data_IF_439870633813
#
_entry.id   IF_439870633813
#
_cell.length_a   1.000
_cell.length_b   1.000
_cell.length_c   1.000
_cell.angle_alpha   90.00
_cell.angle_beta   90.00
_cell.angle_gamma   90.00
#
_symmetry.space_group_name_H-M   'P 1'
#
loop_
_entity.id
_entity.type
_entity.pdbx_description
1 polymer ?
#
# COMPACT_ATOMS: atom_id res chain seq x y z
N UNK A 1 -1.94 1.31 -7.25
CA UNK A 1 -0.99 1.67 -6.47
C UNK A 1 -0.91 0.67 -5.54
N UNK A 2 0.71 1.05 -5.35
CA UNK A 2 0.91 0.23 -3.89
C UNK A 2 1.30 0.93 -3.19
N UNK A 3 1.44 0.59 -2.05
CA UNK A 3 1.54 1.15 -0.67
C UNK A 3 2.13 0.12 0.28
N UNK A 4 3.42 0.64 0.20
CA UNK A 4 4.74 0.09 1.11
C UNK A 4 4.26 1.05 2.55
N UNK A 5 4.15 0.06 3.13
CA UNK A 5 3.72 0.47 4.24
C UNK A 5 4.38 0.11 5.46
N UNK A 6 5.81 0.36 5.78
CA UNK A 6 6.92 0.04 7.04
C UNK A 6 6.87 0.08 8.24
N UNK A 7 5.38 1.33 8.35
CA UNK A 7 4.79 1.52 9.67
C UNK A 7 3.60 1.46 10.17
N UNK A 8 2.81 0.40 9.07
CA UNK A 8 1.58 -0.06 9.24
C UNK A 8 1.27 -0.32 10.91
N UNK A 9 2.36 -0.99 11.64
CA UNK A 9 2.24 -1.62 12.58
C UNK A 9 2.19 -0.48 13.85
N UNK A 10 2.75 0.47 13.43
CA UNK A 10 2.49 1.74 14.40
C UNK A 10 1.74 2.14 14.26
N UNK A 11 1.02 2.20 13.37
CA UNK A 11 -0.55 3.11 13.15
C UNK A 11 -1.93 2.15 13.15
N UNK A 12 -1.86 0.89 12.50
CA UNK A 12 -3.02 -0.09 13.73
C UNK A 12 -2.63 -0.20 15.06
N UNK A 13 -1.08 -0.30 15.42
CA UNK A 13 -0.76 -0.52 16.92
C UNK A 13 -1.66 0.69 17.49
N UNK A 14 -1.25 1.91 16.46
CA UNK A 14 -2.51 3.17 17.38
C UNK A 14 -3.73 3.00 17.54
N UNK A 15 -4.26 2.81 16.54
CA UNK A 15 -5.87 2.40 16.73
C UNK A 15 -6.71 1.34 17.38
N UNK A 16 -5.69 0.18 17.99
CA UNK A 16 -5.93 -0.49 18.38
C UNK A 16 -5.88 -0.03 20.55
N UNK A 17 -5.06 1.12 20.30
CA UNK A 17 -4.62 1.51 21.48
C UNK A 17 -5.71 2.72 21.86
N UNK A 18 -6.80 3.02 20.98
CA UNK A 18 -7.46 4.10 21.77
C UNK A 18 -8.89 3.01 22.45
N UNK A 19 -9.16 1.64 22.14
CA UNK A 19 -10.13 0.78 22.35
C UNK A 19 -9.66 0.26 23.89
N UNK A 20 -8.41 0.11 24.45
CA UNK A 20 -7.69 -0.91 25.59
C UNK A 20 -7.24 0.22 26.47
N UNK A 21 -7.79 0.91 27.36
CA UNK A 21 -7.04 1.24 28.43
C UNK A 21 -8.05 0.15 29.26
N UNK A 22 -7.30 -0.79 29.52
CA UNK A 22 -7.48 -1.61 30.69
C UNK A 22 -7.20 -3.26 30.60
N UNK A 23 -5.70 -3.91 30.95
CA UNK A 23 -5.40 -4.76 31.46
C UNK A 23 -4.41 -5.36 31.69
N UNK A 24 -3.38 -4.76 32.91
CA UNK A 24 -2.61 -6.07 33.27
C UNK A 24 -0.71 -6.47 32.66
N UNK A 25 -0.04 -5.71 33.22
CA UNK A 25 1.13 -5.92 33.42
C UNK A 25 1.61 -7.08 33.23
N UNK A 26 2.19 -7.62 32.47
CA UNK A 26 3.10 -8.88 32.19
C UNK A 26 4.55 -9.12 31.30
N UNK A 27 5.51 -9.19 32.49
CA UNK A 27 6.68 -9.63 32.47
C UNK A 27 7.81 -9.48 31.41
N UNK A 28 8.66 -8.55 31.20
CA UNK A 28 9.50 -9.22 29.83
C UNK A 28 10.39 -10.46 30.03
N UNK A 29 10.08 -11.08 28.48
CA UNK A 29 11.30 -11.70 28.02
C UNK A 29 11.31 -11.07 26.54
N UNK A 30 12.82 -11.04 26.69
CA UNK A 30 13.37 -10.45 25.20
C UNK A 30 13.30 -11.78 24.02
N UNK A 31 11.74 -11.79 23.69
CA UNK A 31 12.23 -12.22 22.38
C UNK A 31 12.03 -11.15 21.20
N UNK A 32 13.03 -11.12 20.74
CA UNK A 32 13.27 -10.21 19.54
C UNK A 32 11.88 -10.21 18.45
N UNK A 33 10.69 -9.66 18.67
CA UNK A 33 9.64 -9.79 18.00
C UNK A 33 9.83 -9.35 16.47
N UNK A 34 9.78 -10.29 15.75
CA UNK A 34 10.24 -10.03 14.06
C UNK A 34 8.43 -9.12 13.88
N UNK A 35 8.69 -7.69 13.33
CA UNK A 35 7.69 -6.63 13.22
C UNK A 35 7.11 -7.23 11.52
N UNK A 36 5.57 -7.68 11.89
CA UNK A 36 5.07 -8.04 10.92
C UNK A 36 5.21 -6.97 9.62
N UNK A 37 5.21 -7.46 8.30
CA UNK A 37 5.47 -6.07 6.98
C UNK A 37 3.98 -6.92 6.23
N UNK A 38 2.88 -6.24 6.05
CA UNK A 38 1.96 -6.16 5.02
C UNK A 38 2.78 -5.54 3.76
N UNK A 39 2.14 -6.03 2.83
CA UNK A 39 2.06 -5.72 1.38
C UNK A 39 0.61 -5.54 0.92
N UNK A 40 0.08 -4.47 1.23
CA UNK A 40 -1.44 -4.24 0.13
C UNK A 40 -1.75 -4.18 -0.98
N UNK A 41 -1.96 -4.52 -2.05
CA UNK A 41 -2.37 -4.39 -3.20
C UNK A 41 -3.78 -4.29 -3.77
N UNK A 42 -3.95 -2.92 -4.01
CA UNK A 42 -4.99 -2.12 -4.44
C UNK A 42 -5.27 -2.38 -5.79
N UNK A 43 -5.88 -3.74 -6.54
CA UNK A 43 -5.69 -3.68 -8.23
C UNK A 43 -6.99 -2.81 -8.48
N UNK A 44 -6.19 -2.27 -9.72
CA UNK A 44 -7.12 -1.07 -9.88
C UNK A 44 -7.64 0.50 -9.47
N UNK A 45 -7.21 0.39 -8.27
CA UNK A 45 -6.99 1.64 -7.88
C UNK A 45 -5.68 2.41 -8.38
N UNK A 46 -6.39 3.44 -9.16
CA UNK A 46 -5.57 4.71 -9.63
C UNK A 46 -5.91 5.89 -9.13
N UNK A 47 -4.71 6.54 -9.77
CA UNK A 47 -4.33 8.10 -9.46
C UNK A 47 -5.09 8.64 -10.60
N UNK A 48 -5.72 9.71 -10.33
CA UNK A 48 -6.43 10.47 -11.34
C UNK A 48 -7.00 11.94 -10.33
N UNK A 49 -5.81 13.24 -10.96
CA UNK A 49 -6.93 14.62 -10.85
C UNK A 49 -8.22 15.01 -11.08
N UNK A 50 -9.34 14.13 -11.88
CA UNK A 50 -10.90 14.52 -11.94
C UNK A 50 -11.33 13.56 -11.35
N UNK A 51 -12.47 14.05 -10.59
CA UNK A 51 -13.53 13.10 -9.77
C UNK A 51 -14.34 13.06 -10.38
N UNK A 52 -14.51 13.55 -11.67
CA UNK A 52 -15.67 12.98 -13.04
C UNK A 52 -15.76 11.63 -12.64
N UNK A 53 -16.93 10.91 -12.65
CA UNK A 53 -16.89 9.47 -13.03
C UNK A 53 -15.51 8.46 -12.17
N UNK A 54 -15.23 9.66 -11.28
CA UNK A 54 -14.03 8.81 -10.40
C UNK A 54 -14.26 8.38 -9.09
N UNK A 55 -14.74 6.91 -9.09
CA UNK A 55 -15.56 6.70 -7.67
C UNK A 55 -14.03 6.47 -6.48
N UNK A 56 -13.42 6.07 -7.04
CA UNK A 56 -11.92 6.45 -5.72
C UNK A 56 -12.08 7.85 -5.20
N UNK A 57 -12.00 9.14 -5.98
CA UNK A 57 -12.53 10.26 -5.58
C UNK A 57 -13.82 11.25 -4.87
N UNK A 58 -14.85 10.22 -5.85
CA UNK A 58 -15.88 10.69 -5.15
C UNK A 58 -16.41 9.27 -3.95
N UNK A 59 -15.63 8.73 -3.26
CA UNK A 59 -15.55 7.69 -2.54
C UNK A 59 -15.31 8.31 -1.43
N UNK A 60 -16.16 7.72 0.03
CA UNK A 60 -15.09 8.42 1.27
C UNK A 60 -14.23 7.51 1.94
N UNK A 61 -12.80 7.83 1.70
CA UNK A 61 -11.94 7.12 1.86
C UNK A 61 -11.53 7.40 2.94
N UNK A 62 -11.83 8.06 4.24
CA UNK A 62 -10.69 8.67 5.46
C UNK A 62 -9.08 8.00 5.98
N UNK A 63 -9.24 6.32 5.84
CA UNK A 63 -8.09 6.00 5.73
C UNK A 63 -7.11 6.04 4.73
N UNK A 64 -7.56 5.94 3.68
CA UNK A 64 -6.67 5.88 2.54
C UNK A 64 -6.36 7.55 2.45
N UNK A 65 -7.08 8.62 2.35
CA UNK A 65 -7.02 9.78 2.74
C UNK A 65 -5.81 10.19 4.07
N UNK A 66 -6.05 9.37 5.12
CA UNK A 66 -4.91 9.51 5.68
C UNK A 66 -3.57 9.29 5.94
N UNK A 67 -3.17 7.86 5.12
CA UNK A 67 -2.04 7.32 4.75
C UNK A 67 -1.05 7.97 3.61
N UNK A 68 -2.33 8.62 2.81
CA UNK A 68 -1.54 9.56 1.55
C UNK A 68 -0.93 10.65 1.91
N UNK A 69 -1.14 11.12 2.89
CA UNK A 69 -1.19 12.58 3.60
C UNK A 69 0.32 12.12 4.72
N UNK A 70 -0.08 11.51 5.25
CA UNK A 70 0.87 11.22 6.79
C UNK A 70 1.73 10.17 6.69
N UNK A 71 1.60 9.38 5.53
CA UNK A 71 3.01 7.80 5.33
C UNK A 71 3.97 8.48 3.99
N UNK A 72 4.81 7.88 3.94
CA UNK A 72 5.65 8.40 2.49
C UNK A 72 4.61 7.65 1.67
N UNK A 73 5.19 8.15 0.40
CA UNK A 73 3.85 7.98 -0.74
C UNK A 73 4.83 8.33 -2.13
N UNK A 74 4.64 7.74 -3.16
CA UNK A 74 5.10 7.37 -4.32
C UNK A 74 4.39 7.31 -5.37
N UNK A 75 4.53 8.40 -6.84
CA UNK A 75 3.34 7.66 -7.97
C UNK A 75 4.28 6.79 -8.74
N UNK A 76 3.88 5.41 -9.23
CA UNK A 76 4.55 4.75 -9.89
C UNK A 76 3.72 4.46 -11.13
N UNK A 77 4.03 4.36 -12.25
CA UNK A 77 4.10 4.13 -13.62
C UNK A 77 3.46 2.51 -13.96
N UNK A 78 2.61 2.22 -14.44
CA UNK A 78 1.81 0.86 -14.44
C UNK A 78 1.44 0.62 -15.70
N UNK A 79 2.31 1.09 -16.86
CA UNK A 79 2.09 0.96 -18.16
C UNK A 79 3.62 0.89 -19.16
N UNK A 80 3.47 0.36 -20.00
CA UNK A 80 4.46 0.41 -21.01
C UNK A 80 5.69 0.39 -20.74
N UNK A 81 6.86 0.75 -21.03
CA UNK A 81 8.56 0.43 -20.94
C UNK A 81 8.67 0.41 -19.26
N UNK A 82 7.68 1.30 -18.34
CA UNK A 82 8.29 1.37 -17.06
C UNK A 82 7.95 -0.04 -16.07
N UNK A 83 7.21 -0.91 -16.72
CA UNK A 83 6.71 -2.06 -16.54
C UNK A 83 7.10 -3.58 -17.30
N UNK A 84 8.08 -3.16 -18.71
CA UNK A 84 8.41 -4.12 -19.01
C UNK A 84 7.57 -4.45 -19.73
N UNK A 85 6.40 -3.56 -20.44
CA UNK A 85 5.52 -3.76 -21.94
C UNK A 85 6.02 -2.83 -22.96
N UNK A 86 5.48 -3.25 -24.15
CA UNK A 86 5.96 -2.02 -25.23
C UNK A 86 5.82 -1.24 -24.96
N UNK A 87 6.18 0.49 -25.42
CA UNK A 87 5.20 1.58 -25.56
C UNK A 87 3.89 1.70 -26.01
N UNK A 88 3.08 2.28 -25.22
CA UNK A 88 1.75 2.40 -25.43
C UNK A 88 0.99 1.19 -25.09
N UNK A 89 0.90 0.09 -24.15
CA UNK A 89 0.72 -1.14 -23.89
C UNK A 89 0.53 -0.50 -22.45
N UNK A 90 -0.99 -0.95 -22.46
CA UNK A 90 -1.38 -0.62 -21.08
C UNK A 90 -0.85 -1.69 -19.93
N UNK A 91 -0.62 -1.37 -18.53
CA UNK A 91 -0.27 -2.41 -17.59
C UNK A 91 -1.39 -3.63 -17.09
N UNK A 92 -1.49 -4.72 -16.68
CA UNK A 92 -2.39 -5.59 -16.42
C UNK A 92 -1.35 -6.25 -14.78
N UNK A 93 -2.49 -7.16 -14.05
CA UNK A 93 -2.20 -7.48 -13.09
C UNK A 93 -1.08 -8.72 -13.02
N UNK A 94 -0.90 -9.51 -13.69
CA UNK A 94 0.03 -10.38 -14.68
C UNK A 94 1.33 -9.66 -13.94
N UNK A 95 1.58 -8.59 -14.98
CA UNK A 95 2.94 -8.18 -15.30
C UNK A 95 3.33 -7.61 -14.26
N UNK A 96 1.92 -6.44 -13.30
CA UNK A 96 3.03 -5.80 -12.28
C UNK A 96 3.08 -6.73 -11.23
N UNK A 97 2.12 -7.69 -10.91
CA UNK A 97 2.66 -8.62 -9.73
C UNK A 97 4.03 -9.21 -9.81
N UNK A 98 4.19 -9.96 -11.24
CA UNK A 98 5.71 -10.42 -11.40
C UNK A 98 6.87 -9.31 -10.95
N UNK A 99 6.65 -8.14 -11.45
CA UNK A 99 7.92 -7.11 -11.24
C UNK A 99 7.80 -7.05 -9.49
N UNK A 100 6.66 -7.05 -9.27
CA UNK A 100 6.82 -6.63 -7.43
C UNK A 100 7.44 -8.22 -7.18
N UNK A 101 6.72 -9.35 -7.27
CA UNK A 101 7.40 -10.13 -6.98
C UNK A 101 9.12 -10.64 -7.14
N UNK A 102 9.28 -10.69 -8.28
CA UNK A 102 10.87 -10.47 -8.79
C UNK A 102 11.71 -9.23 -8.19
N UNK A 103 11.38 -7.69 -7.69
CA UNK A 103 12.16 -6.59 -7.04
C UNK A 103 12.54 -6.27 -8.19
N UNK A 104 12.10 -6.24 -9.36
CA UNK A 104 12.83 -5.74 -10.82
C UNK A 104 12.00 -5.82 -12.25
N UNK A 105 12.32 -4.77 -12.56
CA UNK A 105 10.81 -4.88 -14.20
C UNK A 105 11.61 -6.68 -14.94
N UNK A 106 10.70 -6.90 -15.22
CA UNK A 106 10.33 -8.29 -15.98
C UNK A 106 9.69 -8.26 -17.07
N UNK A 107 10.90 -7.87 -18.26
CA UNK A 107 10.36 -7.30 -19.39
C UNK A 107 10.05 -8.56 -20.72
N UNK A 108 8.52 -8.57 -20.90
CA UNK A 108 8.07 -9.28 -21.97
C UNK A 108 8.22 -9.28 -23.77
#
# INVERSE_FOLDING_TARGET
MILTVENLSDFVYNMSRQNEEKTTKRRSENVMSKKPTVLMILDGYGLNDKCEANAVCEGKTPIMDQLMSQCPFVKGAASGMAVGLPEGQMGNSEVCHLNMGAGRIVYQ
#
